data_IF_672812651015
#
_entry.id   IF_672812651015
#
_cell.length_a   1.000
_cell.length_b   1.000
_cell.length_c   1.000
_cell.angle_alpha   90.00
_cell.angle_beta   90.00
_cell.angle_gamma   90.00
#
_symmetry.space_group_name_H-M   'P 1'
#
loop_
_entity.id
_entity.type
_entity.pdbx_description
1 polymer ?
#
# COMPACT_ATOMS: atom_id res chain seq x y z
N UNK A 1 7.24 11.59 -7.76
CA UNK A 1 6.84 11.44 -8.87
C UNK A 1 7.71 10.05 -9.02
N UNK A 2 9.35 10.09 -9.18
CA UNK A 2 10.73 9.61 -9.41
C UNK A 2 10.82 8.37 -8.63
N UNK A 3 10.67 8.49 -7.11
CA UNK A 3 10.42 7.70 -6.22
C UNK A 3 9.29 6.33 -6.10
N UNK A 4 8.07 7.17 -6.53
CA UNK A 4 6.81 6.29 -6.82
C UNK A 4 7.34 4.82 -7.41
N UNK A 5 7.23 5.70 -9.17
CA UNK A 5 8.05 4.23 -10.02
C UNK A 5 9.24 3.52 -9.39
N UNK A 6 9.97 4.11 -8.84
CA UNK A 6 11.43 3.31 -8.43
C UNK A 6 10.38 2.25 -7.77
N UNK A 7 9.57 2.91 -6.57
CA UNK A 7 9.50 2.21 -5.53
C UNK A 7 7.95 0.88 -6.22
N UNK A 8 7.46 1.02 -7.06
CA UNK A 8 6.31 0.25 -7.63
C UNK A 8 7.30 -0.62 -8.80
N UNK A 9 8.50 -0.08 -9.64
CA UNK A 9 9.05 -1.13 -9.95
C UNK A 9 9.76 -2.47 -9.09
N UNK A 10 10.62 -1.51 -8.18
CA UNK A 10 10.94 -2.45 -6.97
C UNK A 10 10.07 -3.90 -6.20
N UNK A 11 8.63 -3.39 -6.43
CA UNK A 11 7.40 -4.01 -5.71
C UNK A 11 7.15 -5.26 -6.64
N UNK A 12 6.96 -4.96 -7.64
CA UNK A 12 7.07 -6.16 -9.03
C UNK A 12 7.63 -6.88 -9.21
N UNK A 13 9.19 -6.62 -8.89
CA UNK A 13 10.44 -7.65 -8.73
C UNK A 13 11.01 -8.20 -7.23
N UNK A 14 9.86 -7.81 -6.40
CA UNK A 14 10.07 -8.08 -5.00
C UNK A 14 11.65 -8.08 -4.79
N UNK A 15 12.13 -6.44 -4.80
CA UNK A 15 13.54 -6.18 -4.45
C UNK A 15 13.16 -5.73 -3.13
N UNK A 16 14.13 -6.24 -2.33
CA UNK A 16 14.13 -5.73 -0.68
C UNK A 16 14.55 -4.19 -0.75
N UNK A 17 14.96 -3.06 -2.17
CA UNK A 17 15.45 -2.46 -1.69
C UNK A 17 13.83 -1.46 -2.00
N UNK A 18 12.95 -2.20 -2.41
CA UNK A 18 11.40 -1.47 -2.35
C UNK A 18 11.49 -0.74 -0.65
N UNK A 19 11.42 -1.57 0.39
CA UNK A 19 11.74 -1.32 1.90
C UNK A 19 12.24 0.17 2.11
N UNK A 20 13.34 0.15 1.50
CA UNK A 20 14.08 1.37 1.94
C UNK A 20 13.85 2.53 0.96
N UNK A 21 13.29 2.44 0.35
CA UNK A 21 12.79 3.67 -0.48
C UNK A 21 11.87 4.12 0.05
N UNK A 22 10.39 2.77 0.62
CA UNK A 22 9.23 3.06 1.13
C UNK A 22 9.68 3.82 2.92
N UNK A 23 11.07 3.62 3.56
CA UNK A 23 11.17 3.80 4.44
C UNK A 23 11.63 5.36 4.98
N UNK A 24 12.90 5.36 3.63
CA UNK A 24 13.11 6.92 3.23
C UNK A 24 11.62 7.98 3.23
N UNK A 25 10.86 7.41 1.96
CA UNK A 25 10.04 8.33 1.43
C UNK A 25 8.93 8.58 2.70
N UNK A 26 8.67 7.25 3.44
CA UNK A 26 7.50 7.48 4.30
C UNK A 26 8.22 8.31 5.91
N UNK A 27 9.14 8.23 5.86
CA UNK A 27 9.69 9.09 7.17
C UNK A 27 10.01 10.71 6.90
N UNK A 28 10.13 11.08 5.15
CA UNK A 28 10.32 12.39 5.10
C UNK A 28 8.78 13.03 5.15
N UNK A 29 8.41 12.07 4.81
CA UNK A 29 6.77 12.27 4.63
C UNK A 29 5.74 13.03 6.12
N UNK A 30 6.23 11.95 6.90
CA UNK A 30 5.96 11.84 8.20
C UNK A 30 6.34 13.23 9.14
N UNK A 31 7.40 13.39 8.48
CA UNK A 31 8.29 14.82 9.07
C UNK A 31 7.55 15.64 8.57
N UNK A 32 7.52 16.18 7.35
CA UNK A 32 6.26 17.31 6.46
C UNK A 32 5.12 17.67 7.06
N UNK A 33 4.32 16.04 7.03
CA UNK A 33 2.67 16.29 7.50
C UNK A 33 3.15 16.44 9.19
N UNK A 34 3.84 16.34 9.81
CA UNK A 34 4.12 16.55 11.34
C UNK A 34 4.18 18.49 11.40
N UNK A 35 4.86 18.45 10.56
CA UNK A 35 5.61 20.50 10.39
C UNK A 35 4.02 20.73 10.15
N UNK A 36 3.62 20.37 9.18
CA UNK A 36 1.99 20.89 8.46
C UNK A 36 1.11 20.76 9.44
N UNK A 37 1.57 20.40 10.63
CA UNK A 37 0.06 19.60 11.55
C UNK A 37 -0.94 18.97 11.01
N UNK A 38 -0.51 17.84 10.00
CA UNK A 38 -1.37 17.01 9.41
C UNK A 38 -1.67 15.98 9.85
N UNK A 39 -2.14 15.52 11.33
CA UNK A 39 -2.05 14.55 11.99
C UNK A 39 -2.41 13.36 11.46
N UNK A 40 -3.43 12.99 10.61
CA UNK A 40 -3.48 11.46 10.36
C UNK A 40 -2.69 11.40 9.07
N UNK A 41 -2.14 12.09 8.02
CA UNK A 41 -1.43 11.63 7.04
C UNK A 41 0.15 11.29 7.59
N UNK A 42 0.23 11.90 8.64
CA UNK A 42 1.73 12.03 9.83
C UNK A 42 1.14 10.40 10.14
N UNK A 43 0.16 9.95 10.70
CA UNK A 43 0.05 8.83 11.92
C UNK A 43 0.20 7.71 10.14
N UNK A 44 -0.66 7.83 9.42
CA UNK A 44 -0.72 6.91 8.00
C UNK A 44 0.97 6.71 7.32
N UNK A 45 1.61 7.45 7.66
CA UNK A 45 2.92 7.83 7.37
C UNK A 45 4.14 6.75 8.65
N UNK A 46 3.91 7.18 9.30
CA UNK A 46 4.64 6.14 10.61
C UNK A 46 4.18 4.99 10.52
N UNK A 47 2.89 4.63 10.17
CA UNK A 47 2.38 3.24 9.71
C UNK A 47 3.40 2.34 8.71
N UNK A 48 3.71 3.44 7.35
CA UNK A 48 4.71 2.97 6.38
C UNK A 48 5.66 2.59 6.80
N UNK A 49 6.25 3.95 7.47
CA UNK A 49 7.81 3.54 8.22
C UNK A 49 8.13 2.01 9.02
N UNK A 50 6.88 2.06 9.57
CA UNK A 50 7.24 0.31 10.54
C UNK A 50 6.89 -0.61 9.38
N UNK A 51 6.28 -0.51 8.54
CA UNK A 51 6.04 -1.76 7.52
C UNK A 51 7.03 -1.85 6.80
N UNK A 52 7.49 -0.84 6.57
CA UNK A 52 8.61 -1.00 5.79
C UNK A 52 9.72 -1.90 6.41
N UNK A 53 9.94 -1.34 8.03
CA UNK A 53 10.98 -2.25 8.55
C UNK A 53 10.55 -3.91 8.67
N UNK A 54 8.96 -3.75 8.81
CA UNK A 54 8.82 -5.52 8.99
C UNK A 54 8.61 -5.88 7.67
N UNK A 55 8.48 -5.56 6.88
CA UNK A 55 8.33 -5.75 5.21
C UNK A 55 9.95 -6.32 4.72
N UNK A 56 11.02 -5.61 5.27
CA UNK A 56 12.40 -6.21 4.72
C UNK A 56 12.40 -7.00 5.58
N UNK A 57 12.33 -7.05 6.63
CA UNK A 57 12.54 -8.21 7.42
C UNK A 57 11.76 -9.47 6.72
N UNK A 58 10.42 -9.71 6.48
CA UNK A 58 10.23 -11.07 6.19
C UNK A 58 10.52 -11.01 4.87
N UNK A 59 10.66 -10.27 3.93
CA UNK A 59 10.88 -10.51 2.70
C UNK A 59 12.12 -10.95 2.53
N UNK A 60 13.66 -10.46 3.24
CA UNK A 60 14.53 -11.10 3.51
C UNK A 60 14.88 -12.50 3.77
N UNK A 61 13.95 -12.95 5.07
CA UNK A 61 13.97 -14.48 5.00
C UNK A 61 13.18 -15.08 4.62
N UNK A 62 12.18 -14.54 3.61
CA UNK A 62 11.40 -15.26 2.49
C UNK A 62 12.06 -15.38 1.49
N UNK A 63 12.73 -14.86 1.06
CA UNK A 63 13.52 -14.59 -0.39
C UNK A 63 14.97 -15.71 0.15
N UNK A 64 15.09 -16.28 1.17
CA UNK A 64 16.50 -17.17 1.82
C UNK A 64 15.87 -18.66 0.91
N UNK A 65 14.76 -18.97 1.03
CA UNK A 65 13.84 -20.16 0.15
C UNK A 65 13.25 -19.94 -0.79
N UNK A 66 14.01 -18.95 -1.53
CA UNK A 66 13.29 -19.49 -3.10
C UNK A 66 14.96 -19.08 -3.83
N UNK A 67 14.67 -19.90 -5.52
CA UNK A 67 16.04 -19.26 -6.52
C UNK A 67 16.06 -17.65 -6.70
N UNK A 68 16.89 -17.12 -7.18
CA UNK A 68 17.27 -15.97 -7.83
C UNK A 68 16.30 -15.64 -8.81
N UNK A 69 15.22 -14.64 -8.30
CA UNK A 69 14.64 -14.32 -9.50
C UNK A 69 13.42 -14.74 -9.54
N UNK A 70 13.34 -16.00 -8.37
CA UNK A 70 11.68 -16.64 -8.27
C UNK A 70 11.14 -15.21 -7.22
N UNK A 71 9.57 -15.34 -7.60
CA UNK A 71 8.87 -14.55 -6.19
C UNK A 71 8.27 -15.50 -5.02
N UNK A 72 8.52 -15.18 -3.94
CA UNK A 72 7.91 -15.77 -2.66
C UNK A 72 6.31 -15.28 -2.43
N UNK A 73 5.89 -16.51 -2.31
CA UNK A 73 3.86 -16.51 -1.76
C UNK A 73 3.97 -16.84 -0.84
N UNK A 74 3.04 -15.99 -0.01
CA UNK A 74 2.30 -17.10 1.05
C UNK A 74 0.92 -17.20 0.70
N UNK A 75 0.49 -17.96 1.40
CA UNK A 75 -1.21 -17.86 1.16
C UNK A 75 -2.19 -17.33 2.27
N UNK A 76 -2.61 -16.65 1.54
CA UNK A 76 -3.76 -15.80 2.22
C UNK A 76 -4.83 -16.99 2.83
N UNK A 77 -5.04 -16.91 4.10
CA UNK A 77 -6.02 -17.88 5.04
C UNK A 77 -7.19 -16.83 5.28
N UNK A 78 -8.34 -18.25 5.12
CA UNK A 78 -9.66 -17.15 5.29
C UNK A 78 -10.18 -16.43 6.00
N UNK A 79 -9.03 -17.00 7.46
CA UNK A 79 -9.57 -16.07 8.76
C UNK A 79 -8.70 -14.82 8.54
N UNK A 80 -7.41 -15.20 8.05
CA UNK A 80 -6.79 -13.07 7.74
C UNK A 80 -7.80 -12.24 6.99
N UNK A 81 -8.20 -12.97 5.46
CA UNK A 81 -8.92 -12.51 5.11
C UNK A 81 -10.57 -12.06 5.63
N UNK A 82 -11.09 -12.33 6.63
CA UNK A 82 -12.08 -12.28 7.10
C UNK A 82 -12.24 -11.14 8.28
N UNK A 83 -10.84 -10.79 8.88
CA UNK A 83 -10.11 -10.10 9.78
C UNK A 83 -9.71 -8.89 8.99
N UNK A 84 -9.27 -9.22 7.90
CA UNK A 84 -8.76 -7.72 7.10
C UNK A 84 -10.28 -6.80 6.95
N UNK A 85 -10.48 -7.66 6.01
CA UNK A 85 -12.44 -7.13 5.64
C UNK A 85 -13.47 -6.44 7.13
N UNK A 86 -12.80 -7.07 8.32
CA UNK A 86 -13.78 -6.19 9.82
C UNK A 86 -12.59 -5.14 10.13
N UNK A 87 -11.11 -5.14 9.86
CA UNK A 87 -10.54 -4.23 10.35
C UNK A 87 -10.45 -3.11 8.85
N UNK A 88 -11.10 -3.04 7.34
CA UNK A 88 -11.75 -2.29 6.37
C UNK A 88 -12.23 -1.22 6.96
N UNK A 89 -13.69 -2.22 7.58
CA UNK A 89 -15.20 -1.75 7.65
C UNK A 89 -15.15 -0.63 9.11
N UNK A 90 -14.76 -1.12 9.98
CA UNK A 90 -14.64 -0.67 11.15
C UNK A 90 -13.23 0.76 11.29
N UNK A 91 -11.90 0.36 10.52
CA UNK A 91 -11.21 1.84 10.38
C UNK A 91 -11.42 2.33 9.28
N UNK A 92 -12.16 2.09 8.42
CA UNK A 92 -12.80 3.10 7.43
C UNK A 92 -13.77 4.14 8.13
N UNK A 93 -14.85 3.16 9.32
CA UNK A 93 -15.86 4.08 9.53
C UNK A 93 -15.17 5.36 11.05
N UNK A 94 -14.00 4.94 11.33
CA UNK A 94 -13.29 5.41 12.63
C UNK A 94 -12.76 5.96 11.64
N UNK A 95 -12.13 6.21 10.90
CA UNK A 95 -11.27 6.79 9.98
C UNK A 95 -12.07 8.31 9.53
N UNK A 96 -13.07 7.78 8.90
CA UNK A 96 -14.28 8.91 8.32
C UNK A 96 -14.46 9.48 9.00
N UNK A 97 -14.69 9.49 10.34
CA UNK A 97 -14.73 10.55 11.42
C UNK A 97 -14.20 11.36 11.92
N UNK A 98 -12.62 10.85 11.91
CA UNK A 98 -11.38 11.83 12.17
C UNK A 98 -11.51 12.74 10.84
N UNK A 99 -11.25 12.31 9.80
CA UNK A 99 -10.84 13.25 8.53
C UNK A 99 -12.87 14.06 8.54
N UNK A 100 -13.92 14.09 8.69
CA UNK A 100 -15.05 14.98 8.93
C UNK A 100 -14.43 15.71 10.16
N UNK A 101 -14.27 15.49 11.07
CA UNK A 101 -13.62 16.55 12.16
C UNK A 101 -12.61 17.56 11.84
N UNK A 102 -11.72 17.06 10.95
CA UNK A 102 -10.63 18.34 10.52
C UNK A 102 -10.92 18.66 9.18
N UNK A 103 -12.29 18.58 9.16
CA UNK A 103 -12.93 19.47 7.40
C UNK A 103 -12.30 18.41 6.48
N UNK A 104 -11.86 17.35 5.87
CA UNK A 104 -12.07 17.17 4.50
C UNK A 104 -12.25 17.02 3.71
N UNK A 105 -12.84 17.25 2.56
CA UNK A 105 -13.48 17.69 1.24
C UNK A 105 -14.24 16.06 1.11
N UNK A 106 -13.60 15.10 1.45
CA UNK A 106 -14.24 13.88 0.82
C UNK A 106 -13.71 12.46 1.91
N UNK A 107 -14.52 12.78 2.52
CA UNK A 107 -13.82 12.09 4.32
C UNK A 107 -14.17 10.66 3.92
N UNK A 108 -14.97 10.08 3.08
CA UNK A 108 -15.77 8.43 3.00
C UNK A 108 -14.74 8.01 1.90
N UNK A 109 -14.34 8.95 0.66
CA UNK A 109 -13.06 8.14 -0.27
C UNK A 109 -11.96 7.77 0.33
N UNK A 110 -11.64 8.98 0.84
CA UNK A 110 -10.40 9.03 1.48
C UNK A 110 -10.18 8.07 2.59
N UNK A 111 -10.90 7.53 3.50
CA UNK A 111 -11.26 7.27 5.25
C UNK A 111 -11.27 5.33 4.04
N UNK A 112 -11.70 5.27 2.88
CA UNK A 112 -11.75 3.76 2.36
C UNK A 112 -10.32 3.27 1.86
N UNK A 113 -9.93 4.77 0.53
CA UNK A 113 -8.31 4.60 -0.25
C UNK A 113 -7.52 3.98 1.02
N UNK A 114 -7.52 5.15 2.06
CA UNK A 114 -6.61 5.22 3.28
C UNK A 114 -6.22 3.68 3.77
N UNK A 115 -7.68 3.45 4.08
CA UNK A 115 -7.77 1.79 4.76
C UNK A 115 -7.28 0.64 3.88
N UNK A 116 -7.80 0.49 2.53
CA UNK A 116 -7.58 -0.23 1.64
C UNK A 116 -5.60 -0.46 1.48
N UNK A 117 -5.05 1.08 1.27
CA UNK A 117 -3.49 1.01 1.34
C UNK A 117 -2.59 0.30 2.26
N UNK A 118 -3.45 0.69 3.64
CA UNK A 118 -3.26 0.19 4.99
C UNK A 118 -3.27 -1.47 4.93
N UNK A 119 -4.34 -2.11 4.49
CA UNK A 119 -4.52 -3.21 4.79
C UNK A 119 -3.56 -3.99 3.40
N UNK A 120 -3.76 -3.92 2.23
CA UNK A 120 -2.64 -3.84 0.85
C UNK A 120 -1.23 -3.87 1.30
N UNK A 121 -0.72 -2.59 2.22
CA UNK A 121 0.48 -2.59 2.81
C UNK A 121 0.70 -3.78 3.72
N UNK A 122 -0.20 -3.99 4.50
CA UNK A 122 0.54 -5.41 5.15
C UNK A 122 0.20 -6.95 4.99
N UNK A 123 -0.56 -6.87 3.57
CA UNK A 123 -0.46 -8.23 2.66
C UNK A 123 0.61 -7.91 1.72
N UNK A 124 1.13 -7.18 1.83
CA UNK A 124 2.49 -6.93 0.51
C UNK A 124 3.72 -7.06 1.58
N UNK A 125 3.58 -6.93 2.91
CA UNK A 125 4.84 -7.14 3.49
C UNK A 125 4.76 -8.98 4.13
N UNK A 126 3.78 -9.45 4.14
CA UNK A 126 3.43 -11.04 4.25
C UNK A 126 3.60 -12.17 3.02
N UNK A 127 3.88 -10.91 1.56
CA UNK A 127 4.01 -12.20 0.29
C UNK A 127 2.57 -12.32 -0.36
N UNK A 128 0.92 -12.23 0.65
CA UNK A 128 0.00 -12.31 -0.01
C UNK A 128 -0.43 -11.76 -1.53
N UNK A 129 -0.40 -12.44 -2.45
CA UNK A 129 -0.57 -12.11 -4.20
C UNK A 129 -1.62 -10.70 -4.27
N UNK A 130 -2.79 -11.31 -3.68
CA UNK A 130 -4.05 -10.86 -3.50
C UNK A 130 -3.70 -9.30 -2.89
N UNK A 131 -2.66 -8.91 -2.30
CA UNK A 131 -2.65 -7.63 -2.13
C UNK A 131 -2.79 -6.62 -3.51
N UNK A 132 -2.26 -6.98 -4.62
CA UNK A 132 -2.11 -5.88 -5.73
C UNK A 132 -4.02 -6.19 -6.20
N UNK A 133 -4.73 -6.74 -5.85
CA UNK A 133 -5.98 -6.45 -6.04
C UNK A 133 -6.62 -4.89 -5.36
N UNK A 134 -6.05 -5.15 -4.03
CA UNK A 134 -6.53 -4.22 -2.98
C UNK A 134 -5.73 -2.81 -3.23
N UNK A 135 -4.44 -2.53 -3.96
CA UNK A 135 -3.75 -1.52 -4.76
C UNK A 135 -4.75 -1.23 -5.80
N UNK A 136 -5.14 -2.39 -6.88
CA UNK A 136 -6.01 -1.68 -7.69
C UNK A 136 -7.31 -1.09 -7.17
N UNK A 137 -8.02 -1.25 -6.30
CA UNK A 137 -9.20 -0.92 -6.14
C UNK A 137 -8.86 0.80 -4.77
N UNK A 138 -7.72 0.53 -4.38
CA UNK A 138 -7.26 1.73 -3.75
C UNK A 138 -6.73 3.30 -5.02
N UNK A 139 -5.93 2.52 -5.49
CA UNK A 139 -5.76 3.79 -6.51
C UNK A 139 -6.67 4.00 -7.64
N UNK A 140 -7.54 2.79 -7.45
CA UNK A 140 -8.98 3.78 -8.64
C UNK A 140 -9.44 4.73 -7.81
N UNK A 141 -10.12 4.28 -6.25
CA UNK A 141 -10.63 5.00 -5.12
C UNK A 141 -9.86 6.35 -4.99
N UNK A 142 -8.61 6.57 -5.18
CA UNK A 142 -7.89 7.56 -5.26
C UNK A 142 -7.65 8.38 -6.34
N UNK A 143 -8.01 8.26 -7.27
CA UNK A 143 -8.14 8.56 -8.84
C UNK A 143 -9.13 9.74 -8.78
N UNK A 144 -10.34 8.94 -8.23
CA UNK A 144 -11.77 9.32 -8.25
C UNK A 144 -11.99 10.48 -7.19
N UNK A 145 -10.70 10.29 -6.10
CA UNK A 145 -11.04 11.37 -5.02
C UNK A 145 -10.23 12.71 -6.01
N UNK A 146 -9.29 12.33 -6.44
CA UNK A 146 -8.47 13.28 -7.08
C UNK A 146 -9.02 14.26 -8.38
N UNK A 147 -10.35 13.32 -8.81
CA UNK A 147 -11.19 14.16 -9.87
C UNK A 147 -11.98 15.26 -8.97
N UNK A 148 -12.51 14.37 -7.74
CA UNK A 148 -12.85 15.48 -7.30
C UNK A 148 -12.65 16.29 -6.06
N UNK A 149 -11.45 15.94 -5.56
CA UNK A 149 -10.88 17.50 -5.49
C UNK A 149 -9.94 18.08 -6.34
N UNK A 150 -10.30 18.22 -7.59
CA UNK A 150 -10.00 19.23 -8.27
C UNK A 150 -8.49 19.17 -8.84
N UNK A 151 -7.69 17.62 -8.62
CA UNK A 151 -6.44 17.55 -8.79
C UNK A 151 -5.91 17.55 -10.15
N UNK A 152 -5.49 17.98 -11.02
CA UNK A 152 -5.79 17.88 -12.11
C UNK A 152 -4.99 16.71 -12.96
N UNK A 153 -3.63 16.14 -12.71
CA UNK A 153 -2.20 15.71 -12.91
C UNK A 153 -2.74 14.45 -12.07
N UNK A 154 -2.87 14.57 -10.50
CA UNK A 154 -2.62 13.29 -9.88
C UNK A 154 -3.58 12.11 -10.50
N UNK A 155 -5.26 11.95 -10.97
CA UNK A 155 -5.88 10.93 -11.38
C UNK A 155 -4.36 10.08 -12.31
N UNK A 156 -4.09 11.03 -13.34
CA UNK A 156 -3.19 9.84 -14.60
C UNK A 156 -1.70 8.92 -13.45
N UNK A 157 -1.21 9.56 -12.74
CA UNK A 157 0.08 8.84 -11.92
C UNK A 157 -1.28 7.28 -11.30
N UNK A 158 -2.54 7.90 -10.86
CA UNK A 158 -3.30 6.63 -9.86
C UNK A 158 -3.51 5.84 -11.41
N UNK A 159 -3.79 5.93 -12.72
CA UNK A 159 -4.21 5.23 -13.40
C UNK A 159 -3.27 4.30 -13.72
N UNK A 160 -1.29 5.09 -14.20
CA UNK A 160 -0.32 4.13 -13.98
C UNK A 160 -0.12 3.45 -13.02
N UNK A 161 -0.77 3.17 -11.28
CA UNK A 161 -0.26 2.42 -10.44
C UNK A 161 -1.42 1.26 -10.65
N UNK A 162 -2.81 1.70 -10.95
CA UNK A 162 -3.90 0.49 -11.72
C UNK A 162 -3.10 -0.55 -12.47
N UNK A 163 -2.56 0.37 -13.58
CA UNK A 163 -2.07 -0.65 -14.60
C UNK A 163 -0.49 -1.49 -14.45
N UNK A 164 0.08 -0.78 -13.42
CA UNK A 164 0.93 -1.17 -12.72
C UNK A 164 0.86 -2.54 -11.89
N UNK A 165 -0.17 -2.20 -11.13
CA UNK A 165 -0.67 -3.32 -10.35
C UNK A 165 -1.53 -4.50 -10.74
N UNK A 166 -1.70 -4.33 -12.17
CA UNK A 166 -2.13 -5.31 -12.65
C UNK A 166 -1.20 -6.25 -13.56
N UNK A 167 0.14 -5.65 -13.76
CA UNK A 167 0.66 -6.31 -14.45
C UNK A 167 1.76 -6.93 -13.39
N UNK A 168 2.33 -6.28 -12.14
CA UNK A 168 2.41 -6.71 -10.66
C UNK A 168 1.72 -8.28 -10.66
N UNK A 169 0.16 -8.27 -10.49
CA UNK A 169 -0.78 -9.36 -10.21
C UNK A 169 -0.46 -10.89 -11.39
N UNK A 170 -0.11 -10.11 -12.67
CA UNK A 170 0.05 -11.44 -13.52
C UNK A 170 1.22 -12.07 -13.81
N UNK A 171 2.22 -10.75 -12.93
CA UNK A 171 4.57 -11.64 -12.79
C UNK A 171 4.34 -12.36 -11.87
N UNK A 172 3.71 -11.56 -10.43
CA UNK A 172 3.44 -12.14 -9.07
C UNK A 172 3.06 -14.03 -9.65
N UNK A 173 2.10 -13.77 -10.22
CA UNK A 173 1.21 -15.34 -10.67
C UNK A 173 1.69 -16.11 -11.50
N UNK A 174 3.14 -15.50 -12.27
CA UNK A 174 3.29 -16.68 -12.91
C UNK A 174 5.06 -17.01 -12.78
N UNK A 175 5.33 -15.90 -11.76
CA UNK A 175 7.21 -16.38 -11.17
C UNK A 175 6.81 -16.87 -9.46
N UNK A 176 6.06 -16.67 -9.30
CA UNK A 176 5.73 -16.80 -7.92
C UNK A 176 5.75 -18.28 -7.49
N UNK A 177 6.25 -18.85 -6.15
CA UNK A 177 6.25 -20.11 -5.78
C UNK A 177 5.74 -19.70 -4.26
N UNK A 178 4.84 -21.17 -3.97
CA UNK A 178 4.27 -20.84 -2.22
C UNK A 178 5.62 -21.33 -1.82
N UNK A 179 5.86 -20.47 -0.26
CA UNK A 179 6.85 -20.29 0.28
C UNK A 179 6.23 -21.07 1.92
N UNK A 180 6.32 -22.13 2.67
CA UNK A 180 5.87 -22.61 4.17
C UNK A 180 6.95 -22.16 5.12
#
# INVERSE_FOLDING_TARGET
>A
MITGILYVVLEILQKNGMWVVGLLTGAACAFEFGYQHVWASMGLNIYYVIMSVVGFIQWKKAGEKVEEGEIHLAILSKKTALWSAAAFIIGSLVLMQILRATGDAQPQLDAMASMLSVIATWWLAQSYIQQWLLWIVADILTAWLCIKTGQQWMPLLYIAYVLSAVYGYWHWKKKGKVVN
#
